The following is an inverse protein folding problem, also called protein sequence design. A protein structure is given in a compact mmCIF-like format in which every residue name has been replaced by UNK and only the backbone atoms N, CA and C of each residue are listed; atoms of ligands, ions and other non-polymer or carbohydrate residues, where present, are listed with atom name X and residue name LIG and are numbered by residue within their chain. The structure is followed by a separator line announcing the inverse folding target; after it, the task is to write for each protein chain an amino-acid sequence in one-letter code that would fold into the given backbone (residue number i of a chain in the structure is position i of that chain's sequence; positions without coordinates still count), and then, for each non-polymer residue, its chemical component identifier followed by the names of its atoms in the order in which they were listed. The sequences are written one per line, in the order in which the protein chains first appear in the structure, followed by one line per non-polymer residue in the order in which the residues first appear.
data_IF_956888732169
#
_entry.id   IF_956888732169
#
_cell.length_a   1.000
_cell.length_b   1.000
_cell.length_c   1.000
_cell.angle_alpha   90.00
_cell.angle_beta   90.00
_cell.angle_gamma   90.00
#
_symmetry.space_group_name_H-M   'P 1'
#
loop_
_entity.id
_entity.type
_entity.pdbx_description
1 polymer ?
#
# COMPACT_ATOMS: atom_id res chain seq x y z
N UNK A 1 -7.90 2.77 14.48
CA UNK A 1 -7.36 4.56 13.85
C UNK A 1 -6.55 4.94 14.98
N UNK A 2 -7.15 5.14 16.29
CA UNK A 2 -5.80 6.13 17.01
C UNK A 2 -4.10 5.67 16.87
N UNK A 3 -4.58 4.30 16.71
CA UNK A 3 -3.18 3.66 16.80
C UNK A 3 -1.92 3.73 15.22
N UNK A 4 -2.75 3.90 14.69
CA UNK A 4 -2.39 4.20 13.35
C UNK A 4 -1.71 5.49 13.46
N UNK A 5 -2.41 6.75 13.57
CA UNK A 5 -2.11 8.11 13.80
C UNK A 5 -0.90 8.00 14.80
N UNK A 6 -1.12 7.45 16.23
CA UNK A 6 0.40 7.68 17.18
C UNK A 6 1.38 7.15 16.71
N UNK A 7 1.36 5.94 15.65
CA UNK A 7 2.18 5.46 15.07
C UNK A 7 3.15 6.17 13.86
N UNK A 8 2.14 6.64 12.97
CA UNK A 8 2.76 7.75 12.09
C UNK A 8 3.41 8.95 12.65
N UNK A 9 2.64 9.57 13.92
CA UNK A 9 3.37 10.57 14.11
C UNK A 9 4.47 10.79 14.42
N UNK A 10 4.95 9.23 15.25
CA UNK A 10 6.66 8.85 15.73
C UNK A 10 7.14 8.35 14.88
N UNK A 11 6.99 8.23 13.61
CA UNK A 11 7.45 8.28 12.30
C UNK A 11 7.99 9.48 11.41
N UNK A 12 7.16 10.69 12.10
CA UNK A 12 7.37 11.55 11.67
C UNK A 12 8.21 12.32 12.20
N UNK A 13 8.03 12.11 13.55
CA UNK A 13 9.55 12.82 14.65
C UNK A 13 10.50 12.01 14.20
N UNK A 14 11.03 10.80 13.77
CA UNK A 14 12.20 10.19 13.22
C UNK A 14 12.61 10.51 12.21
N UNK A 15 11.38 10.91 11.13
CA UNK A 15 12.15 11.46 9.92
C UNK A 15 12.70 13.11 10.10
N UNK A 16 11.90 13.83 11.02
CA UNK A 16 12.73 15.02 11.22
C UNK A 16 13.91 15.09 12.23
N UNK A 17 14.60 13.96 12.54
CA UNK A 17 15.58 14.10 13.12
C UNK A 17 16.73 14.79 12.58
N UNK A 18 17.65 16.23 13.32
CA UNK A 18 18.45 16.54 12.27
C UNK A 18 19.59 15.94 11.00
N UNK A 19 20.10 14.44 11.69
CA UNK A 19 21.09 13.91 11.32
C UNK A 19 20.52 12.81 9.83
N UNK A 20 19.01 13.11 9.80
CA UNK A 20 18.46 11.82 8.82
C UNK A 20 18.65 13.03 7.27
N UNK A 21 18.75 14.40 7.07
CA UNK A 21 19.29 14.82 6.32
C UNK A 21 18.21 14.21 4.80
N UNK A 22 16.85 14.31 4.88
CA UNK A 22 16.02 13.62 4.12
C UNK A 22 15.93 14.64 3.00
N UNK A 23 16.45 14.33 1.91
CA UNK A 23 16.57 14.89 0.95
C UNK A 23 14.12 15.22 -0.14
N UNK A 24 14.59 16.21 0.11
CA UNK A 24 12.43 16.65 -0.30
C UNK A 24 12.30 15.99 -2.13
N UNK A 25 12.68 14.84 -2.29
CA UNK A 25 12.29 14.16 -3.35
C UNK A 25 11.33 12.87 -3.39
N UNK A 26 10.82 12.65 -3.76
CA UNK A 26 9.80 11.56 -4.31
C UNK A 26 10.55 10.11 -4.43
N UNK A 27 10.09 9.07 -2.94
CA UNK A 27 8.71 9.13 -2.13
C UNK A 27 9.55 9.95 -0.98
N UNK A 28 8.32 11.21 -0.68
CA UNK A 28 9.31 11.64 0.42
C UNK A 28 8.08 11.87 1.87
N UNK A 29 9.02 10.40 2.98
CA UNK A 29 7.98 10.13 3.99
C UNK A 29 7.42 11.53 4.61
N UNK A 30 7.82 12.69 4.72
CA UNK A 30 7.18 14.06 5.75
C UNK A 30 5.99 14.29 5.01
N UNK A 31 6.25 14.58 3.72
CA UNK A 31 4.77 15.04 3.12
C UNK A 31 3.56 13.74 2.64
N UNK A 32 4.25 12.18 2.11
CA UNK A 32 3.33 11.00 2.34
C UNK A 32 2.37 10.88 3.73
N UNK A 33 3.03 11.39 4.72
CA UNK A 33 2.55 11.10 6.23
C UNK A 33 1.49 12.00 6.26
N UNK A 34 1.10 13.02 6.30
CA UNK A 34 0.35 14.09 6.38
C UNK A 34 -0.74 14.05 5.58
N UNK A 35 -0.38 13.44 4.14
CA UNK A 35 -1.20 13.33 3.42
C UNK A 35 -2.13 11.63 3.49
N UNK A 36 -1.54 11.17 4.20
CA UNK A 36 -2.12 9.83 4.55
C UNK A 36 -3.45 10.29 5.93
N UNK A 37 -2.94 11.28 6.91
CA UNK A 37 -3.62 11.69 7.53
C UNK A 37 -5.38 12.16 7.21
N UNK A 38 -4.65 13.12 6.52
CA UNK A 38 -5.96 14.06 5.52
C UNK A 38 -6.90 12.92 4.98
N UNK A 39 -6.72 12.17 3.83
CA UNK A 39 -7.60 11.12 2.95
C UNK A 39 -8.16 10.48 4.25
N UNK A 40 -7.41 9.45 4.96
CA UNK A 40 -8.04 8.72 6.16
C UNK A 40 -9.25 9.31 7.28
N UNK A 41 -9.04 10.88 7.35
CA UNK A 41 -9.69 11.64 8.01
C UNK A 41 -11.05 12.09 7.34
N UNK A 42 -10.71 12.05 5.93
CA UNK A 42 -11.76 12.24 5.15
C UNK A 42 -12.66 11.06 5.07
N UNK A 43 -12.07 10.28 4.21
CA UNK A 43 -12.79 8.59 4.46
C UNK A 43 -13.73 8.35 5.78
N UNK A 44 -12.99 9.09 7.02
CA UNK A 44 -13.84 8.43 8.54
C UNK A 44 -14.79 9.49 8.30
N UNK A 45 -14.89 10.85 8.23
CA UNK A 45 -15.43 11.69 7.93
C UNK A 45 -16.75 11.58 7.42
N UNK A 46 -16.55 11.02 6.29
CA UNK A 46 -17.74 10.29 5.09
C UNK A 46 -18.59 9.26 5.48
N UNK A 47 -17.98 8.81 6.36
CA UNK A 47 -18.69 7.37 7.37
C UNK A 47 -19.07 7.12 8.61
N UNK A 48 -18.78 8.28 8.71
CA UNK A 48 -19.34 8.77 10.82
C UNK A 48 -20.81 8.07 11.22
N UNK A 49 -21.77 8.53 10.68
CA UNK A 49 -22.79 7.40 11.21
C UNK A 49 -23.38 6.21 10.09
N UNK A 50 -22.16 6.07 9.71
CA UNK A 50 -21.92 4.27 8.50
C UNK A 50 -21.14 4.20 8.57
N UNK A 51 -20.03 3.67 9.69
CA UNK A 51 -19.54 3.35 9.94
C UNK A 51 -18.98 1.45 9.52
N UNK A 52 -20.12 1.06 10.22
CA UNK A 52 -20.44 0.05 9.72
C UNK A 52 -20.31 -0.68 7.94
N UNK A 53 -20.43 0.42 7.34
CA UNK A 53 -20.70 -0.02 5.77
C UNK A 53 -19.11 0.22 5.61
N UNK A 54 -18.35 0.88 5.86
CA UNK A 54 -16.93 1.04 5.93
C UNK A 54 -15.70 -0.08 6.47
N UNK A 55 -16.55 -0.60 7.29
CA UNK A 55 -15.41 -1.70 8.26
C UNK A 55 -16.20 -3.03 7.09
N UNK A 56 -17.38 -3.21 5.86
CA UNK A 56 -17.88 -4.10 5.05
C UNK A 56 -16.90 -4.37 4.22
N UNK A 57 -16.08 -2.70 3.48
CA UNK A 57 -15.70 -2.97 2.68
C UNK A 57 -13.78 -4.24 2.50
N UNK A 58 -13.67 -4.92 1.84
CA UNK A 58 -12.85 -5.92 2.36
C UNK A 58 -11.41 -4.84 2.20
N UNK A 59 -11.81 -4.45 0.94
CA UNK A 59 -10.93 -3.67 0.73
C UNK A 59 -9.68 -2.72 1.78
N UNK A 60 -10.76 -1.86 2.20
CA UNK A 60 -10.24 -1.14 3.22
C UNK A 60 -9.92 -1.99 4.97
N UNK A 61 -10.63 -3.26 5.26
CA UNK A 61 -10.33 -3.68 6.50
C UNK A 61 -8.38 -4.35 5.93
N UNK A 62 -8.48 -4.72 5.00
CA UNK A 62 -6.81 -5.12 4.29
C UNK A 62 -5.77 -4.23 4.45
N UNK A 63 -6.36 -3.08 3.68
CA UNK A 63 -5.72 -1.91 3.90
C UNK A 63 -4.98 -1.53 5.09
N UNK A 64 -5.89 -1.40 6.11
CA UNK A 64 -5.87 -0.86 7.64
C UNK A 64 -4.80 -1.66 7.93
N UNK A 65 -4.91 -3.29 8.11
CA UNK A 65 -3.94 -3.91 9.09
C UNK A 65 -3.02 -3.94 7.86
N UNK A 66 -2.54 -3.61 6.64
CA UNK A 66 -1.13 -3.61 5.72
C UNK A 66 -0.59 -2.56 6.42
N UNK A 67 -1.36 -1.11 6.72
CA UNK A 67 -0.77 -0.24 6.92
C UNK A 67 -0.24 -0.05 8.57
N UNK A 68 -1.10 -0.53 9.60
CA UNK A 68 -0.45 -0.71 10.75
C UNK A 68 0.79 -1.56 11.25
N UNK A 69 0.83 -2.65 10.30
CA UNK A 69 1.72 -3.48 10.04
C UNK A 69 3.30 -3.01 9.53
N UNK A 70 2.55 -2.22 8.30
CA UNK A 70 3.46 -1.16 7.71
C UNK A 70 4.52 0.08 8.79
N UNK A 71 3.46 0.76 9.43
CA UNK A 71 3.96 1.13 10.48
C UNK A 71 5.18 1.00 11.77
N UNK A 72 4.89 -0.04 12.32
CA UNK A 72 5.44 -0.73 13.43
C UNK A 72 6.65 -1.33 12.57
N UNK A 73 7.00 -1.97 11.15
CA UNK A 73 8.05 -1.85 10.86
C UNK A 73 8.70 -0.95 10.42
N UNK A 74 7.79 -0.22 10.03
CA UNK A 74 9.18 1.02 10.20
C UNK A 74 9.76 1.43 11.34
N UNK A 75 8.92 1.67 12.44
CA UNK A 75 9.34 1.89 13.92
C UNK A 75 10.78 0.92 14.40
N UNK A 76 9.96 -0.32 14.14
CA UNK A 76 11.21 -1.35 14.41
C UNK A 76 12.45 -1.14 13.43
N UNK A 77 12.48 -0.41 12.27
CA UNK A 77 13.85 -0.11 11.93
C UNK A 77 14.49 0.94 12.40
N UNK A 78 14.01 2.15 12.71
CA UNK A 78 14.69 3.04 13.60
C UNK A 78 14.96 2.22 14.73
N UNK A 79 14.27 1.70 15.67
CA UNK A 79 14.63 1.06 16.94
C UNK A 79 15.90 0.46 16.74
N UNK A 80 16.10 -0.31 15.63
CA UNK A 80 17.19 -1.23 15.96
C UNK A 80 18.09 -0.93 14.99
N UNK A 81 18.29 0.26 14.15
CA UNK A 81 19.22 1.07 13.33
C UNK A 81 20.13 1.75 13.84
N UNK A 82 19.57 2.14 15.45
CA UNK A 82 20.20 3.34 16.08
C UNK A 82 20.49 4.15 15.43
N UNK A 83 22.31 4.55 15.39
CA UNK A 83 23.18 5.55 14.46
C UNK A 83 23.17 5.08 13.24
N UNK A 84 23.18 3.85 12.94
CA UNK A 84 23.46 3.30 10.85
C UNK A 84 22.19 3.57 10.36
N UNK A 85 20.90 4.20 10.52
CA UNK A 85 19.89 4.85 9.99
C UNK A 85 20.80 6.31 9.72
N UNK A 86 21.70 7.35 9.87
CA UNK A 86 22.09 8.31 10.16
C UNK A 86 22.72 7.67 8.65
N UNK A 87 23.89 6.53 8.21
CA UNK A 87 24.63 6.51 6.89
C UNK A 87 23.76 6.06 5.64
N UNK A 88 23.76 6.76 4.86
CA UNK A 88 22.88 6.81 3.41
C UNK A 88 23.22 5.45 2.89
N UNK A 89 24.37 4.89 2.71
CA UNK A 89 24.67 3.21 2.29
C UNK A 89 24.36 2.01 3.26
N UNK A 90 23.98 2.65 4.37
CA UNK A 90 23.10 1.35 5.60
C UNK A 90 22.28 1.15 4.64
N UNK A 91 22.07 -0.75 4.90
CA UNK A 91 21.27 -1.37 4.86
C UNK A 91 19.90 -1.38 5.67
N UNK A 92 19.70 -0.49 7.06
CA UNK A 92 18.69 0.41 7.66
C UNK A 92 18.30 1.76 6.73
N UNK A 93 19.10 2.31 6.27
CA UNK A 93 18.71 3.55 5.29
C UNK A 93 17.97 2.93 4.29
N UNK A 94 18.54 1.81 3.28
CA UNK A 94 17.65 1.49 2.08
C UNK A 94 16.81 1.16 2.70
N UNK A 95 16.10 0.48 3.35
CA UNK A 95 15.01 -0.23 4.45
C UNK A 95 14.40 0.75 4.39
N UNK A 96 14.55 2.03 4.93
CA UNK A 96 13.79 2.91 5.13
C UNK A 96 13.40 3.45 3.95
N UNK A 97 13.88 4.20 2.85
CA UNK A 97 13.87 4.44 1.75
C UNK A 97 13.07 3.51 0.84
N UNK A 98 13.14 1.91 1.25
CA UNK A 98 12.30 0.96 0.77
C UNK A 98 10.63 1.41 1.31
N UNK A 99 10.47 1.50 2.54
CA UNK A 99 9.02 1.81 3.43
C UNK A 99 9.04 3.06 2.67
N UNK A 100 9.47 3.79 2.49
CA UNK A 100 8.77 5.44 2.09
C UNK A 100 8.19 5.14 0.79
N UNK A 101 8.91 4.46 -0.09
CA UNK A 101 7.96 3.97 -1.38
C UNK A 101 6.56 3.20 -1.40
N UNK A 102 6.57 2.32 -0.38
CA UNK A 102 5.83 1.53 -0.15
C UNK A 102 4.48 2.03 0.73
N UNK A 103 4.61 2.82 1.82
CA UNK A 103 4.10 4.30 1.81
C UNK A 103 3.30 4.75 0.65
N UNK A 104 4.53 5.49 -0.27
CA UNK A 104 3.73 6.08 -1.75
C UNK A 104 2.54 5.10 -2.53
N UNK A 105 2.97 3.89 -2.91
CA UNK A 105 2.15 2.60 -2.96
C UNK A 105 0.93 2.66 -2.59
N UNK A 106 0.92 2.70 -1.14
CA UNK A 106 -0.46 2.44 -0.54
C UNK A 106 -1.04 3.65 -0.73
N UNK A 107 -0.54 4.97 -0.16
CA UNK A 107 -1.24 6.30 -0.67
C UNK A 107 -2.33 6.15 -1.98
N UNK A 108 -1.07 6.53 -2.65
CA UNK A 108 -1.66 6.12 -4.49
C UNK A 108 -2.88 6.20 -4.95
N UNK A 109 -2.48 4.32 -4.36
CA UNK A 109 -3.70 3.44 -4.22
C UNK A 109 -5.39 3.57 -3.25
N UNK A 110 -5.21 4.11 -2.11
CA UNK A 110 -5.68 4.37 -1.48
C UNK A 110 -6.75 5.85 -2.31
N UNK A 111 -5.96 6.54 -2.41
CA UNK A 111 -6.55 7.99 -2.90
C UNK A 111 -7.03 7.46 -4.47
N UNK A 112 -6.93 6.38 -5.33
CA UNK A 112 -7.58 5.72 -6.83
C UNK A 112 -8.92 5.26 -6.46
N UNK A 113 -9.26 4.64 -5.29
CA UNK A 113 -9.78 3.87 -4.65
C UNK A 113 -11.15 4.60 -4.10
N UNK A 114 -10.57 5.63 -3.19
CA UNK A 114 -11.40 6.49 -2.15
C UNK A 114 -11.53 7.79 -2.82
N UNK A 115 -12.87 8.40 -3.32
CA UNK A 115 -12.65 9.55 -4.09
C UNK A 115 -13.76 10.46 -3.76
N UNK A 116 -12.57 11.78 -3.00
CA UNK A 116 -13.33 12.46 -2.07
C UNK A 116 -14.11 11.78 -0.73
N UNK A 117 -13.19 10.62 -0.37
CA UNK A 117 -13.64 9.93 1.38
C UNK A 117 -14.71 8.76 0.70
N UNK A 118 -15.38 8.83 -0.49
CA UNK A 118 -15.74 7.81 -1.09
C UNK A 118 -15.17 6.40 -1.62
N UNK A 119 -15.65 5.41 -1.16
CA UNK A 119 -14.74 3.97 -1.88
C UNK A 119 -15.54 4.20 -3.00
N UNK A 120 -14.88 3.62 -4.41
CA UNK A 120 -15.57 3.49 -5.91
C UNK A 120 -14.69 2.44 -6.38
N UNK A 121 -13.84 1.58 -5.27
CA UNK A 121 -13.12 0.26 -5.90
C UNK A 121 -13.72 -0.60 -6.75
N UNK A 122 -15.66 -0.62 -7.28
CA UNK A 122 -16.17 -1.31 -7.41
C UNK A 122 -16.56 -0.56 -8.87
N UNK A 123 -15.91 0.26 -9.07
CA UNK A 123 -16.03 1.04 -10.36
C UNK A 123 -14.93 1.78 -10.78
N UNK A 124 -13.72 1.13 -10.38
CA UNK A 124 -12.26 1.31 -10.51
C UNK A 124 -12.37 0.61 -12.06
N UNK A 125 -11.50 1.40 -13.27
CA UNK A 125 -11.59 1.07 -14.87
C UNK A 125 -10.08 0.80 -14.90
N UNK A 126 -10.04 -0.29 -15.56
CA UNK A 126 -8.52 -0.48 -15.67
C UNK A 126 -8.29 -0.30 -17.47
N UNK A 127 -7.15 0.25 -17.50
CA UNK A 127 -6.58 1.02 -18.81
C UNK A 127 -6.77 0.70 -19.80
N UNK A 128 -6.46 -0.61 -19.68
CA UNK A 128 -6.39 -2.13 -20.86
C UNK A 128 -7.62 -2.61 -20.87
N UNK A 129 -7.95 -2.73 -21.66
CA UNK A 129 -9.32 -3.44 -22.36
C UNK A 129 -9.05 -5.20 -21.66
N UNK A 130 -7.63 -5.76 -22.44
CA UNK A 130 -7.23 -6.94 -21.99
C UNK A 130 -7.50 -7.30 -21.06
N UNK A 131 -6.77 -6.79 -19.54
CA UNK A 131 -6.35 -6.82 -18.53
C UNK A 131 -7.92 -6.70 -17.51
N UNK A 132 -9.01 -5.59 -18.26
CA UNK A 132 -10.26 -5.36 -17.81
C UNK A 132 -10.76 -6.73 -17.33
N UNK A 133 -11.01 -7.53 -19.31
CA UNK A 133 -11.93 -8.48 -19.41
C UNK A 133 -11.14 -9.74 -19.00
N UNK A 134 -10.07 -10.04 -18.65
CA UNK A 134 -9.08 -10.53 -17.62
C UNK A 134 -9.65 -11.00 -16.22
N UNK A 135 -9.63 -9.63 -15.64
CA UNK A 135 -9.91 -9.17 -14.33
C UNK A 135 -11.39 -9.59 -14.01
N UNK A 136 -12.52 -8.92 -14.39
CA UNK A 136 -14.29 -9.18 -14.49
C UNK A 136 -14.58 -10.37 -14.53
N UNK A 137 -13.88 -11.04 -15.68
CA UNK A 137 -14.14 -12.66 -16.06
C UNK A 137 -13.65 -13.98 -14.89
N UNK A 138 -12.76 -13.12 -13.95
CA UNK A 138 -12.02 -14.11 -13.05
C UNK A 138 -12.65 -13.88 -11.42
N UNK A 139 -12.92 -12.70 -11.70
CA UNK A 139 -12.44 -11.82 -10.16
C UNK A 139 -14.12 -10.75 -9.89
N UNK A 140 -14.74 -10.68 -10.50
CA UNK A 140 -16.28 -9.96 -11.03
C UNK A 140 -15.98 -8.55 -10.68
N UNK A 141 -16.38 -7.63 -9.75
CA UNK A 141 -16.50 -6.49 -9.35
C UNK A 141 -15.59 -6.36 -7.89
N UNK A 142 -14.41 -7.70 -7.70
CA UNK A 142 -13.83 -7.67 -6.47
C UNK A 142 -12.86 -6.34 -6.68
N UNK A 143 -12.20 -5.59 -5.96
CA UNK A 143 -11.53 -4.44 -5.82
C UNK A 143 -9.90 -5.00 -5.74
N UNK A 144 -9.69 -5.91 -4.36
CA UNK A 144 -8.52 -6.97 -4.11
C UNK A 144 -8.62 -8.44 -3.74
N UNK A 145 -7.82 -9.15 -4.04
CA UNK A 145 -7.76 -10.76 -4.19
C UNK A 145 -6.57 -11.55 -3.50
N UNK A 146 -6.52 -12.47 -2.90
CA UNK A 146 -5.27 -12.95 -2.49
C UNK A 146 -4.27 -13.18 -3.69
N UNK A 147 -3.19 -13.13 -3.13
CA UNK A 147 -2.10 -13.31 -4.49
C UNK A 147 -2.11 -14.67 -4.77
N UNK A 148 -2.59 -15.69 -4.24
CA UNK A 148 -2.85 -17.50 -4.46
C UNK A 148 -3.53 -17.67 -5.75
N UNK A 149 -4.89 -17.10 -5.29
CA UNK A 149 -6.14 -17.28 -6.15
C UNK A 149 -5.77 -16.32 -7.53
N UNK A 150 -5.22 -14.66 -7.37
CA UNK A 150 -4.55 -14.57 -8.49
C UNK A 150 -3.31 -15.34 -9.43
N UNK A 151 -2.99 -15.56 -8.75
CA UNK A 151 -1.96 -16.74 -9.45
C UNK A 151 -2.16 -17.62 -10.79
N UNK A 152 -3.23 -18.29 -9.58
CA UNK A 152 -4.18 -19.24 -9.94
C UNK A 152 -4.80 -18.64 -11.49
N UNK A 153 -5.25 -17.85 -11.30
CA UNK A 153 -5.74 -17.48 -12.70
C UNK A 153 -5.29 -17.26 -13.44
N UNK A 154 -4.59 -16.09 -13.19
CA UNK A 154 -3.15 -16.00 -14.00
C UNK A 154 -2.26 -16.97 -14.62
N UNK A 155 -2.39 -18.32 -14.14
CA UNK A 155 -1.26 -18.93 -14.86
C UNK A 155 -2.42 -20.04 -15.52
N UNK A 156 -3.45 -20.00 -15.62
CA UNK A 156 -4.64 -20.52 -17.07
C UNK A 156 -4.40 -19.68 -18.16
N UNK A 157 -3.85 -18.47 -17.96
CA UNK A 157 -3.58 -17.84 -19.48
C UNK A 157 -2.07 -17.54 -19.68
N UNK A 158 -1.35 -17.09 -18.80
CA UNK A 158 0.21 -16.81 -18.65
C UNK A 158 0.50 -18.02 -17.78
N UNK A 159 1.43 -18.64 -18.29
CA UNK A 159 2.55 -20.18 -17.74
C UNK A 159 3.37 -19.90 -16.80
N UNK A 160 3.60 -19.83 -15.49
CA UNK A 160 4.22 -19.36 -14.87
C UNK A 160 5.03 -20.58 -14.52
N UNK A 161 6.39 -20.95 -15.12
CA UNK A 161 7.19 -21.96 -14.88
C UNK A 161 7.71 -22.23 -13.83
N UNK A 162 7.97 -21.67 -12.70
CA UNK A 162 8.09 -22.02 -11.64
C UNK A 162 8.20 -20.98 -10.51
N UNK A 163 8.08 -21.82 -9.26
CA UNK A 163 8.60 -20.75 -7.97
C UNK A 163 9.49 -19.63 -7.97
N UNK A 164 10.59 -19.50 -8.28
CA UNK A 164 11.03 -18.47 -8.88
C UNK A 164 10.55 -17.51 -9.32
N UNK A 165 9.93 -17.75 -10.63
CA UNK A 165 9.12 -16.82 -11.14
C UNK A 165 8.00 -15.94 -10.66
N UNK A 166 7.48 -16.84 -10.02
CA UNK A 166 6.49 -16.55 -9.64
C UNK A 166 6.39 -15.70 -8.23
N UNK A 167 7.77 -15.73 -7.36
CA UNK A 167 8.25 -15.04 -6.52
C UNK A 167 8.47 -13.44 -6.93
N UNK A 168 9.31 -13.90 -8.06
CA UNK A 168 9.60 -12.44 -9.11
C UNK A 168 8.27 -11.69 -9.38
N UNK A 169 7.09 -12.15 -9.83
CA UNK A 169 5.88 -11.30 -10.27
C UNK A 169 5.28 -11.09 -9.43
N UNK A 170 5.19 -11.86 -8.23
CA UNK A 170 4.81 -11.71 -6.97
C UNK A 170 5.21 -9.82 -6.45
N UNK A 171 6.63 -9.78 -6.12
CA UNK A 171 7.13 -8.87 -5.80
C UNK A 171 7.41 -7.86 -6.99
N UNK A 172 6.95 -7.94 -7.93
CA UNK A 172 6.83 -7.02 -8.98
C UNK A 172 4.99 -6.20 -9.32
N UNK A 173 4.15 -7.01 -8.75
CA UNK A 173 2.36 -6.66 -8.72
C UNK A 173 2.15 -5.86 -7.61
N UNK A 174 2.62 -6.85 -6.34
CA UNK A 174 2.04 -6.75 -4.76
C UNK A 174 3.03 -4.98 -4.34
N UNK A 175 2.63 -4.10 -4.79
CA UNK A 175 3.63 -3.38 -4.55
C UNK A 175 3.63 -2.62 -3.13
N UNK A 176 1.98 -2.85 -2.83
CA UNK A 176 2.16 -2.62 -1.68
C UNK A 176 2.55 -3.73 -0.17
N UNK A 177 2.61 -5.12 -0.41
CA UNK A 177 3.45 -6.00 -0.10
C UNK A 177 2.40 -6.59 1.33
N UNK A 178 1.61 -6.83 0.65
CA UNK A 178 -0.20 -7.72 1.92
C UNK A 178 -0.42 -8.82 1.28
N UNK A 179 0.36 -9.32 0.24
CA UNK A 179 0.15 -10.84 -0.17
C UNK A 179 -1.09 -10.91 -1.24
N UNK A 180 -1.88 -9.31 -1.28
CA UNK A 180 -3.01 -9.37 -2.30
C UNK A 180 -2.70 -8.65 -3.89
N UNK A 181 -3.45 -8.96 -3.98
CA UNK A 181 -3.29 -7.91 -5.74
C UNK A 181 -4.34 -7.12 -5.92
N UNK A 182 -4.70 -6.16 -5.84
CA UNK A 182 -5.62 -5.07 -5.97
C UNK A 182 -5.91 -5.06 -7.46
N UNK A 183 -6.97 -3.96 -8.02
CA UNK A 183 -7.32 -3.96 -9.13
C UNK A 183 -6.28 -2.64 -9.17
N UNK A 184 -5.79 -1.78 -8.57
CA UNK A 184 -5.34 -0.96 -8.97
C UNK A 184 -3.36 -0.91 -9.31
N UNK A 185 -2.61 -2.21 -8.66
CA UNK A 185 -1.96 -2.50 -8.46
C UNK A 185 -1.86 -3.60 -9.70
N UNK A 186 -3.04 -4.25 -10.20
CA UNK A 186 -2.75 -5.09 -11.19
C UNK A 186 -2.80 -4.19 -12.66
N UNK A 187 -3.73 -2.71 -12.44
CA UNK A 187 -3.52 -1.88 -13.44
C UNK A 187 -2.40 -1.54 -13.48
N UNK A 188 -1.48 -0.77 -13.12
CA UNK A 188 0.16 -0.32 -12.59
C UNK A 188 0.84 -1.76 -13.71
N UNK A 189 0.70 -3.09 -13.19
CA UNK A 189 1.10 -3.72 -13.64
C UNK A 189 0.81 -4.12 -15.24
N UNK A 190 -0.42 -4.19 -15.32
CA UNK A 190 -0.20 -4.29 -16.74
C UNK A 190 -0.47 -3.37 -18.24
#
# INVERSE_FOLDING_TARGET
MEKIWKQMDRIVKYCQMPKMNLKNSPPYMLDILPDFYQILREIINYYDDRIHILNNIEYFHIFINNLIDLCTKTIECFKHAGHHIYNEQSNYRKNFIKFSLYYSHNLTELKSLFINGIYEGERFRLTKQEANDFWKKNFNDRTIVPWEEFKEKLNHIHKIQSINESIALQNTIDLTHNNHVSIFEFDVFT
#
